data_IF_366383053512
#
_entry.id   IF_366383053512
#
_cell.length_a   1.000
_cell.length_b   1.000
_cell.length_c   1.000
_cell.angle_alpha   90.00
_cell.angle_beta   90.00
_cell.angle_gamma   90.00
#
_symmetry.space_group_name_H-M   'P 1'
#
loop_
_entity.id
_entity.type
_entity.pdbx_description
1 polymer ?
#
# COMPACT_ATOMS: atom_id res chain seq x y z
N UNK A 1 4.99 -4.88 -11.75
CA UNK A 1 3.80 -5.02 -10.75
C UNK A 1 3.19 -4.08 -10.89
N UNK A 2 3.30 -2.76 -10.65
CA UNK A 2 2.01 -2.19 -10.56
C UNK A 2 1.57 -1.81 -11.17
N UNK A 3 1.40 -1.95 -12.44
CA UNK A 3 0.62 -1.83 -13.75
C UNK A 3 -0.81 -3.56 -13.54
N UNK A 4 0.01 -4.25 -13.52
CA UNK A 4 -0.44 -5.64 -12.82
C UNK A 4 -1.84 -5.52 -11.57
N UNK A 5 -1.15 -4.90 -10.65
CA UNK A 5 -1.78 -4.07 -9.45
C UNK A 5 -2.84 -3.08 -9.70
N UNK A 6 -2.67 -2.40 -10.90
CA UNK A 6 -3.42 -1.02 -10.92
C UNK A 6 -3.08 -0.06 -9.44
N UNK A 7 -1.67 -0.17 -9.45
CA UNK A 7 -0.62 1.33 -8.77
C UNK A 7 -0.25 1.79 -9.63
N UNK A 8 -0.51 3.32 -8.99
CA UNK A 8 0.10 4.59 -9.77
C UNK A 8 0.85 4.99 -8.36
N UNK A 9 2.11 5.81 -9.10
CA UNK A 9 2.60 6.94 -8.29
C UNK A 9 1.79 7.70 -7.53
N UNK A 10 2.00 8.03 -5.84
CA UNK A 10 0.84 8.70 -5.49
C UNK A 10 -0.20 7.73 -4.54
N UNK A 11 -0.37 6.50 -5.23
CA UNK A 11 -1.60 6.07 -4.42
C UNK A 11 -1.25 5.47 -3.40
N UNK A 12 -2.25 5.27 -2.31
CA UNK A 12 -1.65 4.67 -1.03
C UNK A 12 -1.62 2.95 -1.68
N UNK A 13 -0.46 2.52 -1.21
CA UNK A 13 -0.15 0.77 -1.04
C UNK A 13 -0.33 0.55 0.52
N UNK A 14 -0.51 -0.71 0.93
CA UNK A 14 -0.89 -1.44 2.09
C UNK A 14 0.10 -2.45 2.22
N UNK A 15 1.14 -2.79 3.12
CA UNK A 15 2.32 -3.26 3.14
C UNK A 15 2.46 -4.47 4.10
N UNK A 16 1.43 -5.77 3.75
CA UNK A 16 1.77 -6.27 5.29
C UNK A 16 2.99 -7.42 5.06
N UNK A 17 3.19 -7.27 6.27
CA UNK A 17 4.04 -8.66 6.53
C UNK A 17 4.14 -9.23 8.13
N UNK A 18 3.67 -10.78 8.41
CA UNK A 18 3.78 -11.28 9.26
C UNK A 18 3.10 -10.85 10.57
N UNK A 19 2.46 -9.94 9.86
CA UNK A 19 1.26 -9.31 11.37
C UNK A 19 1.32 -7.82 11.25
N UNK A 20 2.17 -6.95 10.85
CA UNK A 20 1.90 -5.45 10.47
C UNK A 20 1.92 -5.73 9.46
N UNK A 21 0.96 -4.26 9.11
CA UNK A 21 0.54 -3.58 7.86
C UNK A 21 0.73 -1.84 8.30
N UNK A 22 1.45 -1.39 7.41
CA UNK A 22 1.86 -0.21 7.29
C UNK A 22 1.16 0.37 5.78
N UNK A 23 0.70 1.38 5.64
CA UNK A 23 0.39 2.32 4.41
C UNK A 23 0.99 3.53 4.23
N UNK A 24 1.47 3.15 3.39
CA UNK A 24 2.69 3.91 2.24
C UNK A 24 2.10 4.75 1.11
N UNK A 25 2.47 5.97 0.51
CA UNK A 25 2.19 6.22 -0.84
C UNK A 25 3.60 5.37 -1.46
N UNK A 26 2.81 5.10 -2.97
CA UNK A 26 3.61 4.18 -3.61
C UNK A 26 4.13 4.67 -4.45
N UNK A 27 5.27 5.02 -4.92
CA UNK A 27 6.27 5.83 -5.86
C UNK A 27 6.20 4.18 -7.04
N UNK A 28 5.90 4.44 -8.55
CA UNK A 28 6.65 3.75 -9.34
C UNK A 28 7.61 4.22 -10.12
N UNK A 29 8.75 3.10 -9.91
CA UNK A 29 9.59 3.61 -10.93
C UNK A 29 10.48 2.81 -11.92
N UNK A 30 10.78 2.54 -13.29
CA UNK A 30 11.14 1.53 -13.87
C UNK A 30 12.25 0.83 -14.10
N UNK A 31 13.52 1.64 -12.83
CA UNK A 31 14.65 1.59 -12.40
C UNK A 31 14.54 0.26 -10.87
N UNK A 32 12.64 -0.10 -10.79
CA UNK A 32 12.99 -0.85 -9.93
C UNK A 32 12.30 -2.25 -10.38
N UNK A 33 13.46 -3.36 -10.28
CA UNK A 33 13.29 -4.78 -10.86
C UNK A 33 11.44 -5.02 -10.40
N UNK A 34 11.12 -5.87 -11.24
CA UNK A 34 10.01 -6.46 -11.36
C UNK A 34 9.43 -7.78 -9.93
N UNK A 35 9.10 -7.68 -8.91
CA UNK A 35 8.64 -8.07 -7.97
C UNK A 35 9.04 -7.86 -6.28
N UNK A 36 10.06 -6.69 -7.18
CA UNK A 36 11.01 -6.08 -5.90
C UNK A 36 10.55 -4.57 -5.27
N UNK A 37 10.61 -4.33 -3.69
CA UNK A 37 10.10 -3.32 -3.16
C UNK A 37 10.58 -2.81 -2.42
N UNK A 38 11.03 -1.28 -2.34
CA UNK A 38 11.98 -0.47 -1.98
C UNK A 38 11.28 0.01 -0.77
N UNK A 39 11.60 -0.25 0.58
CA UNK A 39 10.76 0.44 1.52
C UNK A 39 12.09 1.47 2.12
N UNK A 40 11.75 2.75 2.78
CA UNK A 40 12.72 3.77 3.97
C UNK A 40 12.97 2.60 5.02
N UNK A 41 14.08 2.87 5.59
CA UNK A 41 14.55 1.83 6.31
C UNK A 41 13.57 2.09 7.52
N UNK A 42 13.55 3.14 8.35
CA UNK A 42 12.23 3.84 9.20
C UNK A 42 11.35 2.97 9.22
N UNK A 43 10.63 2.99 8.31
CA UNK A 43 9.40 1.68 7.80
C UNK A 43 9.52 0.14 7.65
N UNK A 44 11.15 -0.29 6.92
CA UNK A 44 11.37 -1.81 7.04
C UNK A 44 11.30 -2.26 8.42
N UNK A 45 11.78 -1.55 9.29
CA UNK A 45 12.27 -2.08 10.77
C UNK A 45 11.20 -2.92 11.07
N UNK A 46 10.06 -3.15 10.96
CA UNK A 46 8.77 -4.03 11.33
C UNK A 46 8.07 -4.31 9.80
N UNK A 47 9.18 -4.74 8.89
CA UNK A 47 8.89 -5.56 7.78
C UNK A 47 9.65 -6.61 7.74
N UNK A 48 9.19 -7.81 7.55
CA UNK A 48 9.94 -8.80 7.49
C UNK A 48 10.75 -8.97 5.82
N UNK A 49 11.50 -10.16 5.24
CA UNK A 49 11.78 -10.48 4.29
C UNK A 49 10.47 -10.48 3.13
N UNK A 50 9.58 -11.12 3.76
CA UNK A 50 8.69 -11.04 3.10
C UNK A 50 7.35 -10.37 3.03
N UNK A 51 6.84 -9.79 2.40
CA UNK A 51 5.70 -8.58 1.88
C UNK A 51 5.18 -9.16 0.98
N UNK A 52 3.65 -8.74 1.84
CA UNK A 52 2.68 -8.40 0.83
C UNK A 52 2.31 -6.96 0.33
N UNK A 53 1.92 -6.49 -0.81
CA UNK A 53 1.35 -5.21 -1.03
C UNK A 53 0.18 -5.54 -2.21
N UNK A 54 -0.81 -4.37 -1.22
CA UNK A 54 -2.21 -4.31 -2.28
C UNK A 54 -2.40 -2.68 -1.91
N UNK A 55 -3.43 -2.62 -2.67
CA UNK A 55 -3.83 -1.35 -3.10
C UNK A 55 -4.61 -1.05 -1.64
N UNK A 56 -4.66 -0.06 -1.24
CA UNK A 56 -5.88 0.30 -0.19
C UNK A 56 -6.33 1.77 -1.14
N UNK A 57 -7.28 0.99 -1.79
CA UNK A 57 -8.72 1.43 -1.84
C UNK A 57 -9.20 1.97 -0.58
N UNK A 58 -9.03 3.55 -0.58
CA UNK A 58 -9.84 3.98 0.95
C UNK A 58 -11.04 4.21 0.30
N UNK A 59 -11.64 2.75 0.29
CA UNK A 59 -13.41 2.38 0.08
C UNK A 59 -14.01 2.56 0.95
N UNK A 60 -13.20 3.70 2.17
CA UNK A 60 -13.97 4.07 3.74
C UNK A 60 -14.56 5.09 3.51
N UNK A 61 -14.93 5.72 2.15
CA UNK A 61 -15.52 7.28 1.90
C UNK A 61 -16.92 6.47 1.94
N UNK A 62 -17.72 6.09 2.78
CA UNK A 62 -19.17 6.66 2.69
C UNK A 62 -19.83 6.89 3.86
N UNK A 63 -19.82 8.42 4.48
CA UNK A 63 -20.68 9.40 5.54
C UNK A 63 -21.80 8.34 5.60
N UNK A 64 -21.97 7.38 6.38
CA UNK A 64 -23.21 7.04 7.28
C UNK A 64 -24.13 8.64 7.99
N UNK A 65 -24.70 9.15 6.68
CA UNK A 65 -25.40 10.42 6.77
C UNK A 65 -26.77 9.57 6.94
N UNK A 66 -27.43 9.23 7.82
CA UNK A 66 -29.14 9.09 7.67
C UNK A 66 -29.40 9.94 8.96
N UNK A 67 -29.86 10.42 8.49
CA UNK A 67 -31.26 11.47 9.48
C UNK A 67 -32.58 10.68 9.52
N UNK A 68 -32.84 10.83 10.72
CA UNK A 68 -34.29 10.42 10.68
C UNK A 68 -34.48 9.91 12.53
N UNK A 69 -35.07 10.97 13.74
CA UNK A 69 -36.27 11.17 13.08
C UNK A 69 -36.11 12.91 14.42
#
# INVERSE_FOLDING_TARGET
DAEKRQISSGDTVGIRSNGDAIALRALVSKSLSPGAVRVAEEHAGQLGVSVEVTKVSSNRSSPEGRGAA
#
